data_IF_452775691653
#
_entry.id   IF_452775691653
#
_cell.length_a   1.000
_cell.length_b   1.000
_cell.length_c   1.000
_cell.angle_alpha   90.00
_cell.angle_beta   90.00
_cell.angle_gamma   90.00
#
_symmetry.space_group_name_H-M   'P 1'
#
loop_
_entity.id
_entity.type
_entity.pdbx_description
1 polymer ?
#
# COMPACT_ATOMS: atom_id res chain seq x y z
N UNK A 1 3.98 10.27 16.02
CA UNK A 1 3.73 9.57 16.03
C UNK A 1 2.18 8.77 16.46
N UNK A 2 1.26 9.08 17.26
CA UNK A 2 0.04 9.01 16.80
C UNK A 2 -1.05 9.09 15.92
N UNK A 3 -0.89 10.31 14.92
CA UNK A 3 -0.98 10.50 13.70
C UNK A 3 -0.65 9.16 13.00
N UNK A 4 1.05 9.32 12.63
CA UNK A 4 1.88 8.55 12.05
C UNK A 4 1.11 6.79 12.05
N UNK A 5 1.60 6.18 13.14
CA UNK A 5 0.75 5.26 13.79
C UNK A 5 -0.59 4.83 13.02
N UNK A 6 -1.72 5.75 12.95
CA UNK A 6 -2.88 5.34 12.78
C UNK A 6 -2.76 5.39 10.98
N UNK A 7 -1.82 6.34 10.27
CA UNK A 7 -1.90 6.13 9.11
C UNK A 7 -0.79 5.17 8.44
N UNK A 8 0.25 4.54 8.97
CA UNK A 8 0.32 3.34 9.36
C UNK A 8 -0.08 1.53 9.07
N UNK A 9 -1.11 1.91 10.33
CA UNK A 9 -2.33 1.25 10.70
C UNK A 9 -3.15 0.64 9.69
N UNK A 10 -3.74 1.92 8.33
CA UNK A 10 -4.38 1.86 7.66
C UNK A 10 -3.74 1.36 6.27
N UNK A 11 -2.35 1.47 6.14
CA UNK A 11 -1.43 0.68 5.30
C UNK A 11 -1.17 -1.02 4.96
N UNK A 12 -1.17 -1.14 6.77
CA UNK A 12 -0.75 -2.43 7.08
C UNK A 12 -2.36 -3.37 6.44
N UNK A 13 -3.46 -2.66 6.71
CA UNK A 13 -4.23 -3.43 6.23
C UNK A 13 -4.61 -3.44 4.81
N UNK A 14 -4.44 -2.97 3.97
CA UNK A 14 -3.90 -2.46 2.88
C UNK A 14 -3.01 -3.07 1.95
N UNK A 15 -2.07 -3.04 2.58
CA UNK A 15 -0.46 -3.55 1.90
C UNK A 15 0.15 -5.02 2.39
N UNK A 16 -0.79 -5.86 3.66
CA UNK A 16 -0.09 -6.51 3.78
C UNK A 16 -0.22 -7.72 3.10
N UNK A 17 0.01 -7.87 1.18
CA UNK A 17 -0.03 -9.40 1.02
C UNK A 17 1.04 -8.75 -0.26
N UNK A 18 1.51 -7.70 -0.83
CA UNK A 18 2.34 -7.44 -1.78
C UNK A 18 4.00 -7.33 -1.87
N UNK A 19 4.81 -8.13 -0.42
CA UNK A 19 6.11 -8.05 -0.63
C UNK A 19 7.09 -8.64 0.25
N UNK A 20 7.54 -9.88 -0.35
CA UNK A 20 8.63 -10.53 -0.09
C UNK A 20 10.10 -10.07 0.53
N UNK A 21 10.06 -9.12 1.15
CA UNK A 21 10.96 -8.52 1.49
C UNK A 21 10.99 -8.30 3.23
N UNK A 22 12.30 -8.99 3.88
CA UNK A 22 12.25 -9.47 5.40
C UNK A 22 12.18 -8.23 5.96
N UNK A 23 12.25 -6.65 5.59
CA UNK A 23 11.62 -5.31 6.08
C UNK A 23 10.46 -4.87 5.60
N UNK A 24 9.54 -5.99 4.99
CA UNK A 24 8.34 -5.54 4.56
C UNK A 24 7.48 -6.91 5.22
N UNK A 25 7.92 -7.58 6.10
CA UNK A 25 6.93 -8.22 7.49
C UNK A 25 5.84 -7.83 7.81
N UNK A 26 4.86 -8.87 7.82
CA UNK A 26 3.86 -7.26 8.78
C UNK A 26 4.06 -7.88 9.98
N UNK A 27 4.69 -8.14 10.72
CA UNK A 27 5.24 -8.23 11.84
C UNK A 27 5.65 -7.14 12.16
N UNK A 28 6.59 -6.92 11.78
CA UNK A 28 7.44 -5.76 12.20
C UNK A 28 6.95 -4.38 11.59
N UNK A 29 5.94 -3.95 10.89
CA UNK A 29 4.46 -3.42 10.62
C UNK A 29 4.23 -3.07 11.78
N UNK A 30 3.23 -4.02 12.32
CA UNK A 30 2.72 -3.88 13.65
C UNK A 30 3.42 -3.51 15.21
N UNK A 31 4.67 -4.33 15.23
CA UNK A 31 5.69 -4.25 15.94
C UNK A 31 5.86 -2.53 16.38
N UNK A 32 6.03 -1.52 14.75
CA UNK A 32 6.68 -0.56 14.39
C UNK A 32 5.13 0.55 15.33
N UNK A 33 3.90 0.04 14.64
CA UNK A 33 2.68 1.19 14.81
C UNK A 33 2.61 0.90 16.66
N UNK A 34 2.89 -0.22 17.10
CA UNK A 34 2.63 -0.72 18.76
C UNK A 34 3.38 0.32 19.47
N UNK A 35 5.05 0.71 18.92
CA UNK A 35 5.65 1.11 19.40
C UNK A 35 5.48 2.31 19.39
N UNK A 36 4.69 2.94 17.99
CA UNK A 36 4.49 4.59 17.99
C UNK A 36 3.18 4.81 18.83
N UNK A 37 2.71 4.44 18.80
CA UNK A 37 1.53 4.30 19.91
C UNK A 37 2.18 4.71 21.06
N UNK A 38 2.61 3.55 21.70
CA UNK A 38 3.25 3.16 22.94
C UNK A 38 3.78 4.95 23.45
N UNK A 39 4.97 4.87 22.23
CA UNK A 39 6.34 6.08 22.60
C UNK A 39 5.34 7.41 22.42
N UNK A 40 4.12 7.61 21.85
CA UNK A 40 3.39 8.68 21.61
C UNK A 40 2.44 9.23 23.42
N UNK A 41 1.87 8.10 23.59
CA UNK A 41 1.14 7.85 24.83
C UNK A 41 2.00 8.25 26.05
N UNK A 42 3.27 7.54 25.99
CA UNK A 42 4.60 7.83 26.90
C UNK A 42 5.01 9.86 26.67
N UNK A 43 5.05 9.79 25.41
CA UNK A 43 5.63 11.49 25.69
C UNK A 43 4.29 12.53 26.24
N UNK A 44 3.19 12.02 25.64
CA UNK A 44 2.17 12.57 26.48
C UNK A 44 1.81 12.62 27.52
N UNK A 45 1.66 11.84 28.51
CA UNK A 45 1.77 11.18 30.02
C UNK A 45 3.01 11.92 30.95
N UNK A 46 4.30 12.40 29.68
CA UNK A 46 5.24 12.62 30.65
C UNK A 46 5.62 12.06 31.78
N UNK A 47 5.59 10.22 31.85
CA UNK A 47 5.75 9.75 32.59
C UNK A 47 7.16 8.88 32.92
N UNK A 48 8.35 9.74 33.96
CA UNK A 48 9.40 9.65 33.73
C UNK A 48 10.21 10.79 32.92
N UNK A 49 9.80 11.30 32.64
CA UNK A 49 10.09 12.50 31.28
C UNK A 49 11.63 12.86 30.80
N UNK A 50 12.62 12.37 31.93
CA UNK A 50 14.05 12.41 31.42
C UNK A 50 14.16 11.12 30.66
N UNK A 51 13.49 9.87 30.86
CA UNK A 51 13.92 8.68 30.41
C UNK A 51 13.02 8.98 28.93
N UNK A 52 11.65 9.51 28.61
CA UNK A 52 10.76 9.42 27.53
C UNK A 52 11.70 10.58 26.54
N UNK A 53 11.99 11.66 27.11
CA UNK A 53 13.25 12.98 25.56
C UNK A 53 14.55 11.89 25.89
N UNK A 54 15.00 11.14 26.19
CA UNK A 54 16.25 10.31 25.79
C UNK A 54 15.63 9.31 24.94
N UNK A 55 14.50 8.68 24.84
CA UNK A 55 13.96 7.56 24.04
C UNK A 55 13.26 8.30 22.80
N UNK A 56 12.88 9.66 22.95
CA UNK A 56 12.42 10.43 21.23
C UNK A 56 13.38 11.13 21.29
N UNK A 57 14.03 11.31 21.56
CA UNK A 57 15.57 12.04 21.24
C UNK A 57 16.15 10.76 20.15
N UNK A 58 16.72 9.48 20.68
CA UNK A 58 16.80 8.83 19.89
C UNK A 58 16.30 8.11 18.75
N UNK A 59 14.90 8.08 19.02
CA UNK A 59 14.19 7.33 17.94
C UNK A 59 13.98 8.53 16.86
N UNK A 60 13.48 9.99 17.25
CA UNK A 60 13.64 11.02 15.83
C UNK A 60 15.00 11.38 15.25
N UNK A 61 16.30 10.83 15.78
CA UNK A 61 17.43 11.27 15.21
C UNK A 61 17.62 9.94 14.84
N UNK A 62 16.61 8.58 14.41
CA UNK A 62 17.19 7.21 14.05
C UNK A 62 16.27 7.76 12.71
N UNK A 63 14.65 8.66 12.53
CA UNK A 63 14.30 8.71 11.76
C UNK A 63 14.67 10.16 10.97
N UNK A 64 15.22 11.01 11.89
CA UNK A 64 15.67 11.93 10.35
C UNK A 64 16.82 11.16 9.69
N UNK A 65 17.89 10.62 10.38
CA UNK A 65 19.09 9.66 9.47
C UNK A 65 18.77 8.82 8.50
N UNK A 66 17.13 8.38 8.60
CA UNK A 66 16.40 7.62 7.73
C UNK A 66 16.03 8.49 6.35
N UNK A 67 15.55 9.28 6.96
CA UNK A 67 14.74 10.66 6.41
C UNK A 67 15.59 10.96 5.40
N UNK A 68 16.71 11.69 5.72
CA UNK A 68 17.86 12.05 5.14
C UNK A 68 18.75 11.09 4.15
N UNK A 69 18.84 9.62 4.62
CA UNK A 69 19.33 8.95 3.39
C UNK A 69 18.62 8.79 2.14
N UNK A 70 17.03 8.81 2.26
CA UNK A 70 16.07 8.91 1.48
C UNK A 70 16.05 10.10 0.40
N UNK A 71 16.40 11.28 1.11
CA UNK A 71 15.96 12.28 0.59
C UNK A 71 17.38 12.44 -0.32
N UNK A 72 18.71 12.32 0.25
CA UNK A 72 19.68 11.91 -0.98
C UNK A 72 19.45 10.90 -1.92
N UNK A 73 18.94 10.16 -1.62
CA UNK A 73 18.90 8.97 -2.40
C UNK A 73 17.87 9.25 -3.71
N UNK A 74 16.99 10.59 -3.60
CA UNK A 74 16.12 10.94 -4.20
C UNK A 74 14.97 10.31 -4.67
N UNK A 75 14.51 9.47 -3.48
CA UNK A 75 13.61 8.79 -3.13
C UNK A 75 11.87 10.00 -3.27
N UNK A 76 11.16 10.00 -3.82
CA UNK A 76 9.65 10.30 -3.77
C UNK A 76 9.38 10.41 -2.72
N UNK A 77 9.35 9.74 -2.20
CA UNK A 77 8.52 9.77 -1.04
C UNK A 77 8.98 9.01 1.09
N UNK A 78 9.51 9.20 1.74
CA UNK A 78 9.76 8.81 3.13
C UNK A 78 9.11 7.22 3.51
N UNK A 79 8.00 7.17 2.78
CA UNK A 79 7.34 5.65 3.71
C UNK A 79 7.08 5.74 4.45
N UNK A 80 7.01 6.93 5.40
CA UNK A 80 7.07 7.05 6.98
C UNK A 80 5.55 6.83 7.39
N UNK A 81 4.61 7.56 6.53
CA UNK A 81 2.72 7.69 6.79
C UNK A 81 2.46 7.28 6.10
N UNK A 82 3.16 5.98 5.74
CA UNK A 82 2.23 4.51 4.47
C UNK A 82 1.71 5.39 3.32
N UNK A 83 0.62 5.13 3.11
CA UNK A 83 0.17 5.64 1.76
C UNK A 83 0.43 6.69 0.93
N UNK A 84 0.55 7.74 2.00
CA UNK A 84 0.75 9.01 1.80
C UNK A 84 2.28 9.57 1.19
N UNK A 85 2.52 9.57 0.17
CA UNK A 85 3.66 10.45 -0.26
C UNK A 85 4.12 11.62 0.28
N UNK A 86 5.05 11.94 0.98
CA UNK A 86 5.07 12.96 1.76
C UNK A 86 6.61 13.41 1.54
N UNK A 87 7.03 14.07 0.93
CA UNK A 87 8.72 14.42 0.50
C UNK A 87 9.29 14.71 1.30
N UNK A 88 10.33 13.60 1.25
CA UNK A 88 11.49 13.18 2.46
C UNK A 88 12.07 14.56 3.31
N UNK A 89 12.17 15.30 2.57
CA UNK A 89 12.98 17.34 3.14
C UNK A 89 11.95 17.77 4.31
N UNK A 90 10.69 17.83 4.24
CA UNK A 90 9.68 18.38 5.30
C UNK A 90 9.82 17.13 6.36
N UNK A 91 9.71 16.09 5.94
CA UNK A 91 9.78 14.87 7.15
C UNK A 91 11.17 15.15 7.94
N UNK A 92 12.22 15.38 7.43
CA UNK A 92 13.61 15.73 7.59
C UNK A 92 14.01 17.12 8.59
N UNK A 93 13.04 17.95 8.09
CA UNK A 93 12.85 19.61 8.69
C UNK A 93 12.47 18.91 10.46
N UNK A 94 10.93 18.27 9.99
CA UNK A 94 9.94 18.40 10.92
C UNK A 94 10.95 17.51 12.12
N UNK A 95 11.50 15.99 11.59
CA UNK A 95 12.24 15.52 12.79
C UNK A 95 13.77 16.08 13.45
N UNK A 96 14.57 17.21 12.32
CA UNK A 96 15.67 17.76 12.61
C UNK A 96 15.04 18.76 13.64
N UNK A 97 13.82 19.47 13.79
CA UNK A 97 13.27 20.70 14.54
C UNK A 97 12.86 20.11 16.00
N UNK A 98 12.27 18.67 15.78
CA UNK A 98 12.26 18.20 17.04
C UNK A 98 13.05 17.37 18.00
N UNK A 99 14.00 17.17 16.90
CA UNK A 99 15.52 16.71 17.72
C UNK A 99 16.13 18.11 18.66
N UNK A 100 15.94 19.24 17.77
CA UNK A 100 16.51 20.50 18.20
C UNK A 100 15.47 20.52 19.29
N UNK A 101 14.47 20.82 19.45
CA UNK A 101 13.39 21.11 20.70
C UNK A 101 13.68 20.41 21.69
N UNK A 102 14.10 19.29 21.42
CA UNK A 102 14.35 18.28 22.76
C UNK A 102 15.93 17.90 23.07
N UNK A 103 16.85 18.68 22.58
CA UNK A 103 18.07 19.21 23.13
C UNK A 103 18.59 20.20 23.79
N UNK A 104 17.62 21.03 23.00
CA UNK A 104 17.60 22.47 23.98
C UNK A 104 16.52 22.91 24.93
N UNK A 105 15.34 21.96 25.12
CA UNK A 105 14.48 21.61 26.62
C UNK A 105 15.16 21.28 27.21
N UNK A 106 15.49 22.21 28.22
CA UNK A 106 15.54 21.38 29.77
C UNK A 106 14.16 20.84 30.43
N UNK A 107 14.17 19.81 30.97
CA UNK A 107 13.55 18.89 31.52
C UNK A 107 13.05 19.59 33.02
N UNK A 108 12.94 20.89 32.76
CA UNK A 108 12.15 21.27 34.18
C UNK A 108 11.16 20.22 35.12
N UNK A 109 11.45 19.79 36.30
CA UNK A 109 11.43 18.90 36.90
C UNK A 109 9.72 19.16 37.44
N UNK A 110 8.94 20.48 36.64
CA UNK A 110 7.56 20.97 37.51
C UNK A 110 6.86 19.75 36.90
N UNK A 111 6.76 18.39 37.36
CA UNK A 111 5.57 17.41 37.25
C UNK A 111 3.95 18.11 36.55
N UNK A 112 3.69 17.66 35.48
CA UNK A 112 2.32 18.14 34.92
C UNK A 112 1.22 17.71 36.13
N UNK A 113 0.28 18.65 36.43
CA UNK A 113 -0.49 18.72 37.52
C UNK A 113 -1.53 17.97 37.76
N UNK A 114 -1.41 17.42 36.44
CA UNK A 114 -2.34 16.14 36.06
C UNK A 114 -1.82 14.84 36.40
N UNK A 115 -1.31 14.65 36.61
CA UNK A 115 -0.84 13.34 37.21
C UNK A 115 -0.02 12.99 38.66
N UNK A 116 -0.56 13.62 39.29
CA UNK A 116 -0.48 13.16 40.91
C UNK A 116 -1.06 12.63 41.46
N UNK A 117 -1.89 11.52 41.39
CA UNK A 117 -2.43 10.26 41.42
C UNK A 117 -2.29 9.38 40.94
N UNK A 118 -1.83 7.88 41.87
CA UNK A 118 -1.69 6.45 41.33
C UNK A 118 -2.71 6.25 40.36
N UNK A 119 -3.77 6.66 40.80
CA UNK A 119 -4.81 5.91 39.75
C UNK A 119 -4.77 6.56 38.36
N UNK A 120 -4.54 7.79 37.85
CA UNK A 120 -4.26 8.66 36.94
C UNK A 120 -2.94 7.46 35.92
N UNK A 121 -2.33 7.30 36.53
CA UNK A 121 -1.07 6.09 35.23
C UNK A 121 -1.42 5.40 35.38
N UNK A 122 -2.44 4.22 36.47
CA UNK A 122 -2.74 3.17 36.30
C UNK A 122 -3.60 3.40 34.81
N UNK A 123 -4.79 4.12 35.31
CA UNK A 123 -5.80 4.17 33.86
C UNK A 123 -5.20 4.87 32.64
N UNK A 124 -4.06 5.01 32.27
CA UNK A 124 -3.52 5.74 31.02
C UNK A 124 -2.98 4.44 30.46
N UNK A 125 -2.11 3.50 31.41
CA UNK A 125 -1.64 2.17 31.75
C UNK A 125 -2.55 1.06 30.58
N UNK A 126 -4.11 1.12 31.36
CA UNK A 126 -5.23 0.56 30.58
C UNK A 126 -5.43 0.50 29.68
N UNK A 127 -5.73 1.71 29.35
CA UNK A 127 -5.66 3.03 27.65
C UNK A 127 -5.31 1.91 26.63
N UNK A 128 -3.50 2.39 27.37
CA UNK A 128 -2.70 2.09 26.27
C UNK A 128 -2.71 1.02 26.22
N UNK A 129 -3.19 -0.61 26.84
CA UNK A 129 -2.82 -1.91 26.95
C UNK A 129 -4.22 -2.27 25.71
N UNK A 130 -5.40 -1.45 26.33
CA UNK A 130 -6.72 -1.81 25.49
C UNK A 130 -6.31 -1.10 24.36
N UNK A 131 -6.13 -0.03 23.82
CA UNK A 131 -5.44 0.19 22.37
C UNK A 131 -4.47 -0.36 21.66
N UNK A 132 -3.28 -0.86 22.32
CA UNK A 132 -2.45 -1.91 21.79
C UNK A 132 -3.11 -3.08 21.06
N UNK A 133 -3.68 -4.10 22.41
CA UNK A 133 -4.35 -4.67 22.62
C UNK A 133 -5.54 -5.22 21.33
N UNK A 134 -6.59 -3.97 20.93
CA UNK A 134 -7.38 -3.86 20.19
C UNK A 134 -6.99 -3.80 18.45
N UNK A 135 -6.17 -3.21 18.56
CA UNK A 135 -4.96 -3.16 17.31
C UNK A 135 -4.61 -4.11 16.78
N UNK A 136 -3.69 -4.47 17.49
CA UNK A 136 -3.39 -5.94 17.50
C UNK A 136 -4.39 -7.10 17.39
N UNK A 137 -5.77 -7.25 18.15
CA UNK A 137 -6.42 -8.46 17.68
C UNK A 137 -6.86 -7.63 16.58
N UNK A 138 -7.19 -6.51 16.28
CA UNK A 138 -8.27 -6.17 15.05
C UNK A 138 -7.04 -6.99 13.77
N UNK A 139 -5.46 -6.40 13.39
CA UNK A 139 -4.99 -6.00 12.68
C UNK A 139 -5.05 -8.06 12.76
N UNK A 140 -4.30 -8.58 13.31
CA UNK A 140 -4.62 -10.20 13.46
C UNK A 140 -5.63 -11.00 12.73
N UNK A 141 -6.75 -10.57 12.96
CA UNK A 141 -8.29 -10.90 12.52
C UNK A 141 -8.51 -10.65 10.73
N UNK A 142 -8.71 -9.43 10.91
CA UNK A 142 -9.09 -8.73 9.73
C UNK A 142 -7.61 -9.93 8.73
N UNK A 143 -8.63 -10.97 7.83
CA UNK A 143 -7.99 -11.81 6.95
C UNK A 143 -8.48 -10.53 5.99
N UNK A 144 -7.34 -10.00 4.97
CA UNK A 144 -8.10 -9.53 3.73
C UNK A 144 -8.15 -9.95 2.68
N UNK A 145 -9.60 -9.58 2.31
CA UNK A 145 -10.70 -10.24 0.94
C UNK A 145 -9.22 -10.50 0.12
N UNK A 146 -9.18 -11.94 0.25
CA UNK A 146 -8.68 -13.00 -0.99
C UNK A 146 -9.57 -13.49 -2.05
N UNK A 147 -9.26 -13.35 -3.40
CA UNK A 147 -9.81 -14.03 -4.60
C UNK A 147 -9.53 -15.83 -4.49
N UNK A 148 -10.08 -16.48 -4.17
CA UNK A 148 -9.33 -18.36 -4.19
C UNK A 148 -9.53 -18.58 -5.83
N UNK A 149 -8.78 -19.59 -6.05
CA UNK A 149 -8.84 -20.69 -7.11
C UNK A 149 -10.46 -20.78 -7.97
N UNK A 150 -11.54 -20.60 -7.37
CA UNK A 150 -12.45 -21.05 -8.21
C UNK A 150 -12.85 -19.27 -8.34
N UNK A 151 -12.30 -18.52 -7.79
CA UNK A 151 -12.94 -16.58 -8.13
C UNK A 151 -14.05 -16.10 -7.24
N UNK A 152 -14.57 -16.74 -5.84
CA UNK A 152 -15.08 -16.39 -5.19
C UNK A 152 -14.01 -15.97 -3.67
N UNK A 153 -14.83 -14.61 -3.53
CA UNK A 153 -13.64 -14.16 -2.38
C UNK A 153 -13.89 -14.64 -1.10
N UNK A 154 -12.62 -14.51 -0.23
CA UNK A 154 -12.93 -15.19 1.06
C UNK A 154 -12.52 -14.35 1.91
N UNK A 155 -13.26 -13.54 2.89
CA UNK A 155 -12.92 -12.10 3.51
C UNK A 155 -13.56 -11.13 3.59
N UNK A 156 -13.55 -9.91 3.88
CA UNK A 156 -14.33 -8.60 3.68
C UNK A 156 -14.15 -8.33 2.04
N UNK A 157 -15.78 -8.52 1.81
CA UNK A 157 -15.64 -7.90 -0.34
C UNK A 157 -15.55 -7.39 -0.08
N UNK A 158 -14.98 -5.71 0.46
CA UNK A 158 -14.80 -4.57 -0.12
C UNK A 158 -13.47 -4.23 -0.57
N UNK A 159 -12.30 -5.14 -0.44
CA UNK A 159 -11.19 -4.69 -0.23
C UNK A 159 -10.40 -6.53 -1.00
N UNK A 160 -10.03 -6.16 -1.99
CA UNK A 160 -9.16 -7.54 -2.66
C UNK A 160 -7.95 -7.37 -3.19
N UNK A 161 -7.63 -8.03 -2.93
CA UNK A 161 -5.68 -8.25 -2.93
C UNK A 161 -5.62 -9.18 -4.31
N UNK A 162 -4.53 -8.52 -5.38
CA UNK A 162 -4.57 -9.41 -6.61
C UNK A 162 -3.35 -10.01 -6.52
N UNK A 163 -2.86 -11.20 -6.52
CA UNK A 163 -1.56 -12.36 -6.15
C UNK A 163 -1.53 -13.19 -8.05
N UNK A 164 -0.99 -12.14 -8.75
CA UNK A 164 -1.00 -12.54 -10.37
C UNK A 164 -0.14 -14.15 -10.16
N UNK A 165 0.91 -14.05 -9.24
CA UNK A 165 1.86 -15.11 -9.28
C UNK A 165 1.15 -16.28 -9.21
N UNK A 166 -0.25 -16.51 -8.64
CA UNK A 166 -0.51 -17.59 -8.13
C UNK A 166 -1.49 -18.11 -8.93
N UNK A 167 -2.13 -17.28 -10.23
CA UNK A 167 -3.14 -17.57 -10.98
C UNK A 167 -2.47 -18.71 -12.30
N UNK A 168 -1.16 -18.70 -12.36
CA UNK A 168 -0.33 -19.28 -13.49
C UNK A 168 -1.09 -20.55 -13.48
N UNK A 169 -0.78 -21.19 -14.97
CA UNK A 169 -1.87 -22.29 -15.00
C UNK A 169 -3.49 -22.48 -14.29
N UNK A 170 -4.25 -21.67 -13.97
CA UNK A 170 -5.67 -21.12 -13.42
C UNK A 170 -6.28 -20.21 -14.35
N UNK A 171 -7.79 -20.77 -14.58
CA UNK A 171 -8.93 -20.12 -14.84
C UNK A 171 -8.68 -18.60 -14.32
N UNK A 172 -8.66 -17.55 -15.01
CA UNK A 172 -8.15 -15.87 -14.48
C UNK A 172 -9.44 -15.98 -13.63
N UNK A 173 -8.76 -15.49 -11.79
CA UNK A 173 -10.00 -15.48 -10.87
C UNK A 173 -10.61 -14.26 -10.89
N UNK A 174 -10.37 -13.71 -11.76
CA UNK A 174 -11.01 -11.72 -11.75
C UNK A 174 -12.00 -11.94 -13.06
N UNK A 175 -12.07 -13.09 -13.96
CA UNK A 175 -13.12 -13.43 -14.52
C UNK A 175 -14.95 -12.96 -14.30
N UNK A 176 -15.56 -12.94 -13.37
CA UNK A 176 -16.55 -12.83 -13.23
C UNK A 176 -16.57 -11.44 -12.58
N UNK A 177 -15.73 -10.61 -12.53
CA UNK A 177 -15.78 -9.36 -11.79
C UNK A 177 -15.37 -7.78 -13.20
N UNK A 178 -15.15 -9.00 -14.44
CA UNK A 178 -14.69 -7.86 -15.53
C UNK A 178 -15.44 -7.85 -16.37
N UNK A 179 -16.12 -6.62 -16.89
CA UNK A 179 -16.81 -6.41 -18.35
C UNK A 179 -17.07 -6.67 -19.25
N UNK A 180 -15.95 -7.57 -19.55
CA UNK A 180 -15.20 -7.78 -20.96
C UNK A 180 -15.05 -9.64 -20.15
N UNK A 181 -15.17 -9.92 -19.20
CA UNK A 181 -14.55 -11.23 -18.87
C UNK A 181 -14.90 -12.68 -19.91
N UNK A 182 -15.79 -12.52 -20.26
CA UNK A 182 -16.82 -13.74 -21.60
C UNK A 182 -16.35 -13.55 -23.04
N UNK A 183 -15.65 -12.42 -23.04
CA UNK A 183 -14.69 -12.37 -24.10
C UNK A 183 -12.76 -12.98 -23.80
N UNK A 184 -12.52 -12.76 -22.44
CA UNK A 184 -11.28 -13.16 -22.04
C UNK A 184 -11.02 -14.50 -21.97
N UNK A 185 -12.47 -15.36 -21.93
CA UNK A 185 -12.47 -16.92 -22.24
C UNK A 185 -12.68 -17.30 -22.93
N UNK A 186 -12.56 -16.95 -24.06
CA UNK A 186 -12.06 -17.14 -25.81
C UNK A 186 -11.23 -16.93 -26.49
N UNK A 187 -10.19 -17.64 -26.99
CA UNK A 187 -9.28 -17.10 -27.86
C UNK A 187 -7.98 -16.82 -27.01
N UNK A 188 -6.56 -16.21 -27.41
CA UNK A 188 -5.35 -16.12 -27.05
C UNK A 188 -5.28 -14.34 -26.81
N UNK A 189 -5.10 -14.13 -25.32
CA UNK A 189 -4.61 -12.13 -24.77
C UNK A 189 -3.74 -12.67 -24.72
N UNK A 190 -3.55 -10.69 -24.69
CA UNK A 190 -2.64 -10.20 -23.51
C UNK A 190 -3.34 -9.66 -22.37
N UNK A 191 -3.75 -9.92 -21.24
CA UNK A 191 -4.62 -8.55 -20.64
C UNK A 191 -3.41 -7.91 -20.36
N UNK A 192 -3.58 -6.67 -19.79
CA UNK A 192 -2.89 -5.61 -19.13
C UNK A 192 -3.78 -4.88 -17.69
N UNK A 193 -3.63 -4.85 -16.99
CA UNK A 193 -4.04 -4.38 -15.64
C UNK A 193 -3.46 -3.45 -15.58
N UNK A 194 -4.06 -2.02 -15.52
CA UNK A 194 -3.54 -0.46 -15.01
C UNK A 194 -4.49 -0.32 -14.14
N UNK A 195 -4.03 1.23 -13.93
CA UNK A 195 -4.27 2.17 -12.50
C UNK A 195 -4.24 3.79 -13.38
N UNK A 196 -4.54 4.70 -13.95
CA UNK A 196 -4.53 5.81 -14.36
C UNK A 196 -3.95 6.91 -13.97
N UNK A 197 -3.49 6.58 -12.54
CA UNK A 197 -2.74 7.48 -11.58
C UNK A 197 -1.18 6.56 -11.65
N UNK A 198 -0.68 5.46 -12.27
CA UNK A 198 0.06 4.97 -12.58
C UNK A 198 1.26 5.29 -13.46
N UNK A 199 2.38 5.99 -13.29
CA UNK A 199 3.09 6.85 -14.05
C UNK A 199 3.71 5.59 -15.48
N UNK A 200 4.39 4.42 -14.47
CA UNK A 200 4.74 3.97 -15.36
C UNK A 200 3.30 2.69 -16.57
N UNK A 201 2.26 2.62 -15.65
CA UNK A 201 1.48 2.33 -16.63
C UNK A 201 1.10 2.95 -17.86
N UNK A 202 0.80 4.15 -17.51
CA UNK A 202 1.09 4.99 -18.76
C UNK A 202 2.05 5.77 -19.72
N UNK A 203 3.31 5.37 -19.09
CA UNK A 203 4.70 5.20 -20.11
C UNK A 203 4.36 3.65 -21.23
N UNK A 204 4.07 2.84 -20.83
CA UNK A 204 4.02 0.97 -21.17
C UNK A 204 2.92 1.04 -22.08
N UNK A 205 0.97 1.95 -21.74
CA UNK A 205 0.34 1.36 -22.82
C UNK A 205 0.81 1.73 -24.13
N UNK A 206 1.35 2.51 -24.66
CA UNK A 206 1.51 2.53 -26.16
C UNK A 206 1.84 1.71 -26.77
N UNK A 207 2.96 0.55 -25.92
CA UNK A 207 3.73 -0.83 -26.42
C UNK A 207 2.58 -1.35 -26.53
N UNK A 208 1.56 -1.79 -25.87
CA UNK A 208 0.62 -2.83 -25.81
C UNK A 208 -0.31 -2.31 -26.94
N UNK A 209 -0.81 -0.69 -27.45
CA UNK A 209 -1.23 -0.67 -28.93
C UNK A 209 -0.55 -0.69 -29.77
N UNK A 210 0.60 -0.94 -29.86
CA UNK A 210 1.58 -1.45 -31.28
C UNK A 210 1.30 -2.52 -31.34
N UNK A 211 1.33 -4.12 -30.24
CA UNK A 211 1.87 -5.14 -30.42
C UNK A 211 0.21 -5.49 -30.96
N UNK A 212 -1.06 -4.75 -30.12
CA UNK A 212 -2.05 -5.12 -30.68
C UNK A 212 -2.33 -4.91 -32.23
N UNK A 213 -1.74 -3.64 -33.30
CA UNK A 213 -1.57 -3.40 -34.16
C UNK A 213 -0.91 -4.60 -35.27
N UNK A 214 -0.04 -4.97 -34.53
CA UNK A 214 1.06 -6.07 -35.41
C UNK A 214 0.36 -7.08 -35.57
N UNK A 215 -0.62 -7.83 -34.47
CA UNK A 215 -1.17 -8.72 -34.17
C UNK A 215 -2.05 -8.64 -35.09
N UNK A 216 -3.53 -7.86 -35.48
CA UNK A 216 -4.41 -7.30 -36.50
C UNK A 216 -3.77 -7.31 -37.98
N UNK A 217 -2.70 -6.81 -38.38
CA UNK A 217 -1.68 -6.56 -39.12
C UNK A 217 -1.58 -7.93 -39.54
N UNK A 218 -0.77 -9.26 -38.60
CA UNK A 218 -0.07 -10.49 -39.46
C UNK A 218 -1.62 -11.32 -39.23
N UNK A 219 -2.87 -10.99 -39.09
CA UNK A 219 -3.97 -12.23 -39.05
C UNK A 219 -3.87 -12.92 -38.01
N UNK A 220 -3.15 -12.43 -37.07
CA UNK A 220 -3.10 -13.34 -35.64
C UNK A 220 -4.32 -13.73 -34.96
N UNK A 221 -4.57 -14.56 -34.46
CA UNK A 221 -5.80 -14.46 -33.50
C UNK A 221 -5.64 -14.55 -32.11
N UNK A 222 -4.97 -13.77 -32.08
CA UNK A 222 -4.19 -12.86 -30.63
C UNK A 222 -4.60 -11.28 -30.86
N UNK A 223 -5.18 -11.00 -29.35
CA UNK A 223 -5.93 -9.74 -28.95
C UNK A 223 -5.32 -9.22 -27.63
N UNK A 224 -5.36 -7.94 -27.60
CA UNK A 224 -4.63 -7.35 -26.75
C UNK A 224 -5.88 -6.47 -25.68
N UNK A 225 -6.18 -6.78 -24.22
CA UNK A 225 -7.15 -5.82 -23.85
C UNK A 225 -6.21 -5.17 -22.40
N UNK A 226 -6.63 -3.99 -22.33
CA UNK A 226 -6.71 -3.48 -21.41
C UNK A 226 -7.38 -3.09 -20.72
N UNK A 227 -7.37 -3.41 -19.23
CA UNK A 227 -8.19 -3.74 -18.15
C UNK A 227 -8.08 -2.53 -16.74
N UNK A 228 -8.73 -1.45 -16.76
CA UNK A 228 -8.68 -0.53 -16.04
C UNK A 228 -9.37 -0.79 -14.44
N UNK A 229 -8.47 -0.42 -13.33
CA UNK A 229 -8.14 -1.08 -11.92
C UNK A 229 -9.44 0.14 -11.36
N UNK A 230 -10.34 -0.18 -10.79
CA UNK A 230 -10.51 1.71 -10.08
C UNK A 230 -9.88 2.07 -8.62
N UNK A 231 -9.90 3.94 -8.74
CA UNK A 231 -10.71 4.56 -9.60
C UNK A 231 -10.43 4.55 -10.93
N UNK A 232 -11.64 4.55 -11.77
CA UNK A 232 -11.57 5.15 -13.26
C UNK A 232 -11.10 6.06 -13.21
N UNK A 233 -9.96 6.56 -14.38
CA UNK A 233 -9.99 7.61 -14.57
C UNK A 233 -11.46 8.49 -15.33
N UNK A 234 -11.40 10.20 -15.03
CA UNK A 234 -12.47 10.54 -16.16
C UNK A 234 -11.61 10.86 -17.70
N UNK A 235 -12.91 11.04 -18.67
CA UNK A 235 -12.98 11.23 -19.75
C UNK A 235 -11.98 12.07 -20.18
N UNK A 236 -11.30 13.14 -19.44
CA UNK A 236 -10.14 13.94 -19.78
C UNK A 236 -8.82 13.60 -19.15
N UNK A 237 -8.71 12.47 -18.28
CA UNK A 237 -7.54 12.03 -18.02
C UNK A 237 -7.08 10.50 -18.20
N UNK A 238 -7.90 10.23 -19.52
CA UNK A 238 -7.69 8.66 -19.66
C UNK A 238 -6.98 8.68 -20.56
N UNK A 239 -5.68 7.90 -19.45
CA UNK A 239 -4.46 7.36 -20.44
C UNK A 239 -5.02 6.81 -22.20
N UNK A 240 -5.49 6.42 -21.91
CA UNK A 240 -6.11 5.32 -23.17
C UNK A 240 -7.15 6.16 -24.10
N UNK A 241 -6.20 6.29 -25.32
CA UNK A 241 -6.95 6.93 -26.69
C UNK A 241 -8.39 6.19 -27.23
N UNK A 242 -9.52 6.72 -27.06
CA UNK A 242 -11.39 6.43 -27.74
C UNK A 242 -11.01 5.50 -28.85
N UNK A 243 -9.77 5.67 -29.65
CA UNK A 243 -9.67 5.17 -31.05
C UNK A 243 -8.69 4.28 -30.86
N UNK A 244 -8.48 3.48 -29.53
CA UNK A 244 -7.43 2.25 -29.64
C UNK A 244 -7.78 0.87 -30.04
N UNK A 245 -6.75 0.24 -30.76
CA UNK A 245 -7.62 -0.95 -31.26
C UNK A 245 -7.28 -2.14 -30.38
N UNK A 246 -7.16 -1.99 -29.17
CA UNK A 246 -6.95 -2.60 -28.08
C UNK A 246 -8.71 -3.06 -27.60
N UNK A 247 -9.07 -3.99 -26.86
CA UNK A 247 -10.24 -4.29 -26.30
C UNK A 247 -9.99 -3.83 -25.15
N UNK A 248 -10.84 -2.56 -24.39
CA UNK A 248 -10.98 -2.10 -23.13
C UNK A 248 -11.94 -2.69 -22.50
N UNK A 249 -11.79 -3.24 -20.98
CA UNK A 249 -12.33 -3.34 -20.41
C UNK A 249 -12.13 -2.71 -18.49
N UNK A 250 -12.69 -3.16 -17.86
CA UNK A 250 -13.14 -2.65 -16.40
C UNK A 250 -13.33 -3.59 -15.72
N UNK A 251 -12.80 -3.43 -14.22
CA UNK A 251 -12.70 -4.38 -13.25
C UNK A 251 -14.01 -3.71 -12.39
N UNK A 252 -14.90 -4.56 -12.01
CA UNK A 252 -16.43 -4.33 -11.14
C UNK A 252 -15.84 -2.78 -9.91
N UNK A 253 -16.61 -1.90 -10.23
CA UNK A 253 -16.23 -0.73 -9.13
C UNK A 253 -16.78 -0.68 -7.45
N UNK A 254 -17.52 -1.90 -7.38
CA UNK A 254 -17.99 -2.06 -6.35
C UNK A 254 -17.33 -2.14 -5.33
N UNK A 255 -16.15 -2.84 -5.31
CA UNK A 255 -14.97 -3.29 -4.79
C UNK A 255 -13.33 -2.35 -4.72
N UNK A 256 -12.45 -2.04 -3.72
CA UNK A 256 -11.24 -1.40 -4.05
C UNK A 256 -10.19 -2.75 -4.16
N UNK A 257 -9.93 -2.51 -5.72
CA UNK A 257 -8.71 -3.89 -5.90
C UNK A 257 -7.19 -3.03 -5.66
N UNK A 258 -6.28 -3.97 -5.28
CA UNK A 258 -4.96 -3.85 -4.99
C UNK A 258 -4.11 -4.47 -5.99
N UNK A 259 -3.10 -4.54 -6.52
CA UNK A 259 -2.26 -5.10 -7.59
C UNK A 259 -1.17 -4.39 -7.56
N UNK A 260 0.23 -4.77 -7.80
CA UNK A 260 1.73 -3.77 -8.02
C UNK A 260 1.51 -3.81 -9.86
N UNK A 261 1.09 -2.32 -10.23
CA UNK A 261 0.28 -1.97 -11.67
C UNK A 261 1.76 -1.23 -11.97
N UNK A 262 1.95 -1.87 -13.84
CA UNK A 262 0.28 -2.70 -14.41
C UNK A 262 1.50 -4.15 -14.52
N UNK A 263 -0.07 -5.09 -14.64
CA UNK A 263 0.25 -6.25 -14.26
C UNK A 263 0.16 -7.18 -15.81
N UNK A 264 0.50 -7.95 -16.62
CA UNK A 264 0.82 -8.31 -17.78
C UNK A 264 0.43 -9.55 -17.77
N UNK A 265 -0.58 -10.27 -18.28
CA UNK A 265 -0.50 -11.49 -18.32
C UNK A 265 -0.99 -12.40 -19.41
N UNK A 266 -0.66 -13.52 -20.03
CA UNK A 266 -0.92 -14.41 -21.27
C UNK A 266 -2.37 -14.90 -20.92
N UNK A 267 -3.76 -15.36 -21.89
CA UNK A 267 -3.96 -15.87 -21.13
C UNK A 267 -5.27 -16.72 -22.44
N UNK A 268 -5.11 -18.06 -22.38
CA UNK A 268 -5.74 -18.45 -23.80
C UNK A 268 -7.00 -19.08 -22.92
N UNK A 269 -8.29 -18.94 -23.60
CA UNK A 269 -9.30 -19.48 -23.10
C UNK A 269 -10.21 -19.40 -21.55
N UNK A 270 -9.10 -18.19 -21.19
CA UNK A 270 -9.49 -17.86 -20.27
C UNK A 270 -8.49 -18.48 -18.73
N UNK A 271 -7.84 -18.78 -19.16
CA UNK A 271 -6.34 -20.00 -18.59
C UNK A 271 -4.93 -18.80 -18.41
N UNK A 272 -4.77 -18.30 -17.07
CA UNK A 272 -3.09 -17.77 -17.24
C UNK A 272 -2.63 -18.55 -17.72
N UNK A 273 -1.53 -18.37 -18.93
CA UNK A 273 -0.70 -18.95 -19.15
C UNK A 273 1.19 -18.72 -18.83
N UNK A 274 0.72 -17.21 -18.46
CA UNK A 274 2.16 -16.55 -18.31
C UNK A 274 2.09 -16.07 -17.80
N UNK A 275 2.95 -14.52 -16.71
CA UNK A 275 2.98 -13.19 -16.30
C UNK A 275 4.15 -12.93 -17.29
N UNK A 276 4.04 -11.66 -17.82
CA UNK A 276 5.25 -10.96 -18.43
C UNK A 276 5.62 -10.10 -17.17
N UNK A 277 6.64 -10.85 -16.30
CA UNK A 277 7.56 -9.64 -15.76
C UNK A 277 8.76 -8.95 -15.99
N UNK A 278 7.84 -7.75 -16.17
CA UNK A 278 8.92 -5.93 -16.63
C UNK A 278 9.94 -6.38 -16.13
N UNK A 279 10.92 -6.67 -16.43
CA UNK A 279 11.78 -6.17 -15.87
C UNK A 279 12.35 -4.67 -16.06
N UNK A 280 12.52 -4.37 -15.28
CA UNK A 280 12.71 -2.90 -14.86
C UNK A 280 14.24 -2.28 -15.35
N UNK A 281 14.28 -2.11 -17.10
CA UNK A 281 15.88 -1.88 -17.30
C UNK A 281 16.15 -0.17 -16.96
#
# INVERSE_FOLDING_TARGET
MLIAAGLKGDEILVTSLLGEGWFHSRLLGIVLVEFEICLGCWLVTGWRAEWSRLVALVTFSIFAVATLYKALSGQASCGCFGIYEVNPWWTLMLDGALVGMLFYARADTERPFFFRSSAALVSTFILVVLLCGSTTWWMLNTEAGAIDQDGQLIGDESFVVLEPEDWVNQRLPILPYLDIGKRLENGRWIAVLYKHDCSHCVEMLPQFEQEAIQFAAAGQNEHVALIEMPPYASAEYDPVPSDTVCIRGRLDESREWFAQTPVVMEIDKGVVTKLREHENQ
#
